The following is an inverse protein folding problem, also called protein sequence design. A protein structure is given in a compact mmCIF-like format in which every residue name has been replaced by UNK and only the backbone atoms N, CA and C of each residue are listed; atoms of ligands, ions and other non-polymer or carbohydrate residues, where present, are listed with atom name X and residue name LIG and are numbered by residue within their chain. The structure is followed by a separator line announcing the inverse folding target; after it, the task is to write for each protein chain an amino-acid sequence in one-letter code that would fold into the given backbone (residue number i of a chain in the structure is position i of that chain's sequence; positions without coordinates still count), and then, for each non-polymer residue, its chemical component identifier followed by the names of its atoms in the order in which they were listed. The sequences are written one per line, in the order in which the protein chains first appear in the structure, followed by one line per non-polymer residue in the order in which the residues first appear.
data_IF_088803401564
#
_entry.id   IF_088803401564
#
_cell.length_a   1.000
_cell.length_b   1.000
_cell.length_c   1.000
_cell.angle_alpha   90.00
_cell.angle_beta   90.00
_cell.angle_gamma   90.00
#
_symmetry.space_group_name_H-M   'P 1'
#
loop_
_entity.id
_entity.type
_entity.pdbx_description
1 polymer ?
#
# COMPACT_ATOMS: atom_id res chain seq x y z
N UNK A 1 -4.43 4.25 7.11
CA UNK A 1 -4.15 3.48 8.61
C UNK A 1 -4.25 2.65 8.39
N UNK A 2 -3.54 1.00 8.57
CA UNK A 2 -3.79 0.02 8.64
C UNK A 2 -3.94 -0.15 9.86
N UNK A 3 -5.03 -0.60 10.08
CA UNK A 3 -5.93 -1.68 11.05
C UNK A 3 -5.90 -3.34 11.69
N UNK A 4 -5.42 -4.13 12.18
CA UNK A 4 -4.89 -5.23 12.38
C UNK A 4 -5.31 -6.12 13.77
N UNK A 5 -6.60 -6.74 13.92
CA UNK A 5 -7.13 -7.63 14.57
C UNK A 5 -5.60 -8.54 15.53
N UNK A 6 -5.15 -8.14 16.49
CA UNK A 6 -3.96 -8.49 17.34
C UNK A 6 -4.71 -10.69 17.60
N UNK A 7 -6.17 -10.84 17.95
CA UNK A 7 -6.56 -12.04 18.07
C UNK A 7 -6.44 -13.15 16.35
N UNK A 8 -6.44 -12.21 15.38
CA UNK A 8 -6.31 -13.11 13.97
C UNK A 8 -4.66 -13.02 13.48
N UNK A 9 -4.33 -12.26 13.90
CA UNK A 9 -2.68 -12.19 14.10
C UNK A 9 -2.22 -13.81 15.03
N UNK A 10 -2.43 -13.41 16.57
CA UNK A 10 -1.61 -15.10 16.81
C UNK A 10 -2.74 -15.92 16.06
N UNK A 11 -3.99 -15.99 15.85
CA UNK A 11 -4.85 -17.44 15.09
C UNK A 11 -3.91 -17.64 14.22
N UNK A 12 -3.56 -17.04 13.26
CA UNK A 12 -2.46 -17.24 11.98
C UNK A 12 -1.23 -17.14 12.35
N UNK A 13 -0.49 -17.24 12.96
CA UNK A 13 0.82 -17.15 13.72
C UNK A 13 1.40 -15.66 13.27
N UNK A 14 0.90 -14.86 12.82
CA UNK A 14 1.77 -13.47 12.03
C UNK A 14 2.02 -12.34 12.82
N UNK A 15 2.10 -12.68 14.39
CA UNK A 15 2.25 -11.29 14.90
C UNK A 15 3.69 -10.88 15.02
N UNK A 16 4.65 -11.68 14.54
CA UNK A 16 6.32 -11.84 14.47
C UNK A 16 6.81 -11.16 12.83
N UNK A 17 5.64 -11.54 12.12
CA UNK A 17 5.73 -10.64 10.39
C UNK A 17 5.41 -9.10 10.84
N UNK A 18 4.19 -8.88 11.43
CA UNK A 18 3.76 -7.12 12.23
C UNK A 18 5.01 -6.23 12.68
N UNK A 19 5.23 -7.40 13.60
CA UNK A 19 6.25 -6.53 14.35
C UNK A 19 7.56 -6.50 13.60
N UNK A 20 7.67 -7.16 12.99
CA UNK A 20 9.01 -6.95 11.99
C UNK A 20 8.73 -6.25 10.97
N UNK A 21 7.51 -5.54 10.53
CA UNK A 21 7.23 -4.84 9.48
C UNK A 21 7.03 -3.22 9.95
N UNK A 22 7.01 -3.12 11.04
CA UNK A 22 6.49 -2.19 12.19
C UNK A 22 7.83 -1.53 12.53
N UNK A 23 9.06 -2.60 13.04
CA UNK A 23 10.81 -2.09 13.10
C UNK A 23 10.76 -1.60 12.17
N UNK A 24 10.98 -2.31 10.88
CA UNK A 24 11.71 -2.06 9.76
C UNK A 24 10.97 -0.60 9.30
N UNK A 25 9.59 -0.15 9.33
CA UNK A 25 9.39 1.16 8.87
C UNK A 25 9.63 1.71 9.67
N UNK A 26 10.19 1.69 11.33
CA UNK A 26 10.25 3.14 12.31
C UNK A 26 11.82 3.11 11.40
N UNK A 27 12.70 2.73 10.96
CA UNK A 27 14.02 2.92 10.58
C UNK A 27 13.90 3.27 9.14
N UNK A 28 13.33 3.11 8.51
CA UNK A 28 13.41 3.55 7.11
C UNK A 28 12.58 4.79 6.66
N UNK A 29 13.51 5.58 6.22
CA UNK A 29 13.23 6.98 5.72
C UNK A 29 13.76 7.62 3.99
N UNK A 30 12.74 7.14 3.19
CA UNK A 30 12.97 7.72 2.00
C UNK A 30 12.20 8.13 1.14
N UNK A 31 12.22 8.92 0.67
CA UNK A 31 11.24 9.77 -0.98
C UNK A 31 10.40 8.89 -1.87
N UNK A 32 11.18 7.11 -2.03
CA UNK A 32 10.05 6.29 -2.23
C UNK A 32 9.92 5.25 -2.04
N UNK A 33 9.93 5.34 -0.38
CA UNK A 33 9.15 4.11 0.27
C UNK A 33 8.12 4.79 1.15
N UNK A 34 7.01 4.02 1.48
CA UNK A 34 5.34 4.78 2.37
C UNK A 34 6.41 4.74 3.15
N UNK A 35 6.53 6.12 3.98
CA UNK A 35 6.76 6.04 5.47
C UNK A 35 5.45 5.49 6.34
N UNK A 36 5.77 5.36 7.47
CA UNK A 36 5.67 5.13 8.67
C UNK A 36 5.44 6.47 9.48
N UNK A 37 4.69 7.09 10.03
CA UNK A 37 4.53 8.56 11.08
C UNK A 37 4.02 7.99 12.12
N UNK A 38 3.24 7.23 12.55
CA UNK A 38 3.33 6.35 13.97
C UNK A 38 2.58 4.70 14.14
N UNK A 39 2.96 4.08 15.00
CA UNK A 39 1.96 2.99 15.38
C UNK A 39 1.59 3.02 17.03
N UNK A 40 0.57 2.69 17.19
CA UNK A 40 -0.03 2.71 18.23
C UNK A 40 -0.93 1.27 18.54
N UNK A 41 -1.35 0.73 19.59
CA UNK A 41 -2.36 -0.40 19.94
C UNK A 41 -3.08 0.09 20.58
N UNK A 42 -4.43 -0.86 21.16
CA UNK A 42 -5.35 -1.08 21.67
C UNK A 42 -5.70 -2.16 22.34
N UNK A 43 -6.46 -2.86 23.43
CA UNK A 43 -6.44 -3.56 23.63
C UNK A 43 -7.17 -5.19 23.27
N UNK A 44 -7.08 -4.57 21.51
CA UNK A 44 -8.03 -5.50 20.54
C UNK A 44 -7.23 -5.27 19.06
N UNK A 45 -6.59 -4.54 18.79
CA UNK A 45 -6.03 -4.14 17.52
C UNK A 45 -4.81 -3.40 18.06
N UNK A 46 -4.00 -3.37 16.71
CA UNK A 46 -2.42 -3.03 16.38
C UNK A 46 -3.28 -1.91 15.22
N UNK A 47 -2.37 -0.33 15.00
CA UNK A 47 -2.48 0.65 14.43
C UNK A 47 -1.00 1.16 13.84
N UNK A 48 -1.07 1.15 12.40
CA UNK A 48 -0.07 1.68 11.74
C UNK A 48 -0.83 2.97 10.70
N UNK A 49 -0.30 4.15 11.01
CA UNK A 49 -0.28 5.13 10.82
C UNK A 49 0.88 5.31 9.45
N UNK A 50 0.76 4.96 8.36
CA UNK A 50 1.32 5.34 7.27
C UNK A 50 0.89 6.91 5.78
N UNK A 51 2.17 7.18 5.39
CA UNK A 51 2.30 8.12 4.41
C UNK A 51 0.70 7.79 3.63
N UNK A 52 -0.36 8.74 3.37
CA UNK A 52 -1.20 8.94 2.58
C UNK A 52 -0.76 8.49 1.05
N UNK A 53 -1.36 7.41 0.39
CA UNK A 53 -0.89 7.18 -1.16
C UNK A 53 -2.61 7.35 -2.02
N UNK A 54 -2.74 8.71 -2.20
CA UNK A 54 -4.68 8.75 -2.63
C UNK A 54 -3.87 8.53 -4.31
N UNK A 55 -3.14 7.94 -5.07
CA UNK A 55 -3.40 7.74 -6.32
C UNK A 55 -3.79 6.18 -6.08
N UNK A 56 -3.56 5.61 -5.33
CA UNK A 56 -3.71 3.89 -5.04
C UNK A 56 -2.46 3.24 -5.52
N UNK A 57 -2.21 2.01 -5.99
CA UNK A 57 -1.24 1.46 -6.32
C UNK A 57 -1.50 0.52 -7.66
N UNK A 58 -0.35 0.63 -8.62
CA UNK A 58 -0.03 -0.13 -9.65
C UNK A 58 -0.82 -1.22 -10.25
N UNK A 59 -1.19 -2.03 -9.82
CA UNK A 59 -2.25 -3.44 -10.30
C UNK A 59 -3.53 -2.17 -10.65
N UNK A 60 -4.16 -1.22 -9.76
CA UNK A 60 -5.37 -0.86 -10.27
C UNK A 60 -5.34 -0.64 -11.56
N UNK A 61 -4.19 0.50 -11.89
CA UNK A 61 -3.59 1.39 -12.68
C UNK A 61 -3.88 0.50 -14.13
N UNK A 62 -3.12 -0.56 -13.55
CA UNK A 62 -2.60 -1.48 -14.72
C UNK A 62 -3.92 -2.05 -15.22
N UNK A 63 -5.13 -2.43 -14.76
CA UNK A 63 -6.05 -2.87 -15.33
C UNK A 63 -7.33 -1.74 -15.62
N UNK A 64 -7.25 -0.99 -14.88
CA UNK A 64 -7.92 0.73 -15.24
C UNK A 64 -7.81 1.13 -16.35
N UNK A 65 -6.58 1.37 -16.86
CA UNK A 65 -5.86 2.54 -17.73
C UNK A 65 -5.54 1.60 -18.81
N UNK A 66 -5.59 0.47 -19.31
CA UNK A 66 -5.12 -0.67 -20.07
C UNK A 66 -3.94 -0.83 -20.80
N UNK A 67 -3.22 -0.06 -20.85
CA UNK A 67 -2.06 0.48 -21.44
C UNK A 67 -0.90 1.49 -20.56
N UNK A 68 0.20 1.02 -19.96
CA UNK A 68 1.09 2.46 -20.34
C UNK A 68 2.13 2.35 -21.36
N UNK A 69 2.36 3.78 -21.65
CA UNK A 69 3.11 3.90 -22.79
C UNK A 69 4.44 3.47 -21.83
N UNK A 70 5.57 3.75 -22.76
CA UNK A 70 6.89 3.09 -22.44
C UNK A 70 7.81 4.39 -21.72
N UNK A 71 7.68 5.63 -21.53
CA UNK A 71 7.65 6.66 -21.25
C UNK A 71 7.28 6.64 -19.72
N UNK A 72 5.87 6.41 -19.64
CA UNK A 72 5.29 6.35 -17.89
C UNK A 72 5.75 5.10 -16.79
N UNK A 73 6.24 3.98 -17.72
CA UNK A 73 6.72 2.48 -17.20
C UNK A 73 8.21 2.93 -16.68
N UNK A 74 9.17 3.90 -17.42
CA UNK A 74 10.39 4.22 -17.55
C UNK A 74 10.46 5.17 -16.01
N UNK A 75 9.55 6.00 -15.82
CA UNK A 75 9.35 6.75 -14.90
C UNK A 75 8.91 5.78 -13.55
N UNK A 76 7.98 5.03 -13.75
CA UNK A 76 7.71 4.21 -12.85
C UNK A 76 8.77 2.94 -12.00
N UNK A 77 9.48 3.00 -13.12
CA UNK A 77 10.86 1.74 -12.89
C UNK A 77 11.73 2.32 -12.38
N UNK A 78 12.17 4.23 -12.92
CA UNK A 78 13.16 4.74 -12.33
C UNK A 78 12.69 5.24 -10.57
N UNK A 79 11.30 5.31 -10.19
CA UNK A 79 11.21 5.18 -8.73
C UNK A 79 11.55 4.27 -8.07
N UNK A 80 11.37 2.78 -8.66
CA UNK A 80 11.00 1.98 -8.10
C UNK A 80 12.58 1.43 -7.80
N UNK A 81 13.49 1.93 -8.71
CA UNK A 81 14.97 1.57 -8.35
C UNK A 81 15.75 2.56 -7.33
N UNK A 82 15.11 3.48 -7.70
CA UNK A 82 15.47 4.92 -6.40
C UNK A 82 14.91 4.26 -4.78
N UNK A 83 14.28 3.41 -4.62
CA UNK A 83 13.37 2.99 -3.49
C UNK A 83 14.24 1.97 -2.96
N UNK A 84 14.59 0.80 -4.35
CA UNK A 84 15.27 -0.59 -4.22
C UNK A 84 16.77 -0.22 -3.85
N UNK A 85 17.07 1.29 -4.01
CA UNK A 85 18.70 1.56 -4.49
C UNK A 85 18.61 1.63 -2.48
N UNK A 86 18.10 2.54 -1.86
CA UNK A 86 17.93 2.75 -0.63
C UNK A 86 17.80 1.64 0.59
N UNK A 87 17.01 0.41 -0.20
CA UNK A 87 16.86 -0.77 0.73
C UNK A 87 17.95 -1.24 0.64
N UNK A 88 18.48 -1.47 -0.70
CA UNK A 88 19.76 -2.96 -0.65
C UNK A 88 20.83 -1.93 -0.12
N UNK A 89 21.08 -0.72 0.08
CA UNK A 89 22.13 0.35 0.55
C UNK A 89 22.00 -0.15 2.14
N UNK A 90 20.45 -0.31 2.90
CA UNK A 90 21.03 -0.91 4.49
C UNK A 90 20.55 -1.87 4.78
N UNK A 91 20.95 -3.09 3.44
CA UNK A 91 21.12 -4.71 3.85
C UNK A 91 20.02 -4.76 3.82
N UNK A 92 18.61 -3.95 3.20
CA UNK A 92 17.31 -5.26 3.00
C UNK A 92 16.82 -5.75 1.68
N UNK A 93 16.85 -6.75 2.09
CA UNK A 93 15.66 -7.34 0.30
C UNK A 93 14.38 -6.97 0.67
N UNK A 94 13.36 -6.39 -0.46
CA UNK A 94 11.97 -6.09 -0.48
C UNK A 94 11.39 -7.99 -0.30
N UNK A 95 11.35 -8.71 -1.21
CA UNK A 95 10.87 -9.59 -1.23
C UNK A 95 9.48 -10.07 -1.96
N UNK A 96 8.81 -8.60 -1.90
CA UNK A 96 7.55 -9.06 -2.37
C UNK A 96 6.94 -8.10 -3.48
N UNK A 97 8.33 -7.19 -4.46
CA UNK A 97 8.19 -6.52 -5.46
C UNK A 97 6.89 -6.83 -6.05
N UNK A 98 6.20 -6.33 -6.44
CA UNK A 98 4.89 -6.69 -7.19
C UNK A 98 3.75 -5.30 -7.74
N UNK A 99 3.53 -4.94 -8.42
CA UNK A 99 2.39 -3.84 -8.62
C UNK A 99 0.97 -3.37 -7.66
N UNK A 100 0.95 -4.36 -6.44
CA UNK A 100 -0.11 -4.19 -5.43
C UNK A 100 0.71 -3.56 -4.55
N UNK A 101 2.50 -3.61 -4.54
CA UNK A 101 3.00 -2.55 -3.36
C UNK A 101 4.00 -1.76 -4.05
N UNK A 102 3.40 -1.46 -5.28
CA UNK A 102 4.09 -0.10 -5.96
C UNK A 102 2.80 1.01 -5.40
N UNK A 103 2.55 2.34 -4.49
CA UNK A 103 1.47 3.28 -4.75
C UNK A 103 2.31 4.28 -5.11
N UNK A 104 1.13 4.88 -6.01
CA UNK A 104 1.10 6.14 -6.30
C UNK A 104 0.84 7.58 -5.22
N UNK A 105 1.30 8.62 -5.16
CA UNK A 105 1.29 9.52 -4.74
C UNK A 105 0.85 10.32 -5.07
N UNK A 106 0.01 11.43 -4.87
CA UNK A 106 -1.18 12.51 -5.81
C UNK A 106 -0.28 13.08 -7.06
N UNK A 107 0.93 13.17 -7.11
CA UNK A 107 1.92 14.18 -7.87
C UNK A 107 2.27 12.80 -9.14
N UNK A 108 1.78 11.81 -8.69
CA UNK A 108 1.92 10.62 -9.63
C UNK A 108 3.80 10.06 -9.48
N UNK A 109 4.03 10.21 -8.19
CA UNK A 109 5.14 9.42 -8.22
C UNK A 109 5.00 8.20 -7.79
N UNK A 110 5.88 7.07 -7.66
CA UNK A 110 5.49 5.73 -6.72
C UNK A 110 6.55 5.61 -5.61
N UNK A 111 5.50 4.67 -4.20
CA UNK A 111 6.59 4.35 -3.90
C UNK A 111 6.07 3.24 -3.10
N UNK A 112 7.71 2.25 -2.70
CA UNK A 112 7.78 1.13 -2.35
C UNK A 112 6.86 1.18 -1.24
N UNK A 113 6.02 -0.12 -1.18
CA UNK A 113 5.11 -0.39 0.14
C UNK A 113 5.44 -2.24 1.39
N UNK A 114 4.94 -1.99 1.79
CA UNK A 114 4.65 -3.05 2.27
C UNK A 114 6.18 -4.26 2.81
N UNK A 115 6.46 -4.18 4.03
CA UNK A 115 7.96 -4.46 4.36
C UNK A 115 7.56 -5.82 5.21
N UNK A 116 6.32 -6.16 5.10
CA UNK A 116 5.84 -7.44 6.18
C UNK A 116 6.70 -8.63 6.04
N UNK A 117 7.41 -9.33 4.95
CA UNK A 117 8.17 -9.94 4.46
C UNK A 117 9.85 -9.83 3.78
N UNK A 118 10.38 -8.39 3.93
CA UNK A 118 11.83 -8.02 4.08
C UNK A 118 12.76 -8.36 4.64
N UNK A 119 13.63 -8.79 4.73
CA UNK A 119 14.76 -8.86 4.90
C UNK A 119 15.83 -8.42 5.56
N UNK A 120 16.06 -8.11 6.17
CA UNK A 120 17.92 -7.93 6.47
C UNK A 120 18.65 -8.79 6.67
N UNK A 121 19.71 -8.42 5.47
CA UNK A 121 21.19 -9.70 5.84
C UNK A 121 22.12 -9.10 6.82
N UNK A 122 22.57 -9.89 6.75
CA UNK A 122 23.85 -9.55 8.30
C UNK A 122 24.86 -9.13 7.75
N UNK A 123 25.98 -9.01 8.85
CA UNK A 123 27.20 -7.93 7.97
C UNK A 123 28.26 -8.76 7.05
N UNK A 124 27.65 -10.57 7.07
CA UNK A 124 28.84 -10.62 5.99
C UNK A 124 28.55 -10.74 4.99
N UNK A 125 29.37 -10.65 3.70
CA UNK A 125 29.58 -9.94 2.37
C UNK A 125 28.36 -11.65 1.44
N UNK A 126 28.69 -12.60 2.10
CA UNK A 126 28.22 -13.88 1.19
C UNK A 126 26.66 -14.07 1.79
N UNK A 127 26.22 -13.54 2.83
CA UNK A 127 24.97 -13.66 3.53
C UNK A 127 23.89 -13.63 3.25
N UNK A 128 23.12 -15.14 2.59
CA UNK A 128 22.32 -15.21 1.64
C UNK A 128 20.90 -15.38 2.85
N UNK A 129 19.55 -15.50 1.96
CA UNK A 129 18.12 -15.74 3.11
C UNK A 129 17.74 -17.24 2.09
N UNK A 130 17.69 -18.20 3.26
CA UNK A 130 16.83 -19.71 2.92
C UNK A 130 15.49 -19.27 3.37
N UNK A 131 14.60 -18.65 2.48
CA UNK A 131 12.99 -18.29 2.95
C UNK A 131 12.75 -18.45 1.68
N UNK A 132 10.78 -18.93 1.58
CA UNK A 132 10.22 -19.20 0.30
C UNK A 132 9.25 -18.03 0.61
N UNK A 133 9.09 -17.09 1.20
CA UNK A 133 8.13 -15.57 1.15
C UNK A 133 7.89 -15.47 0.20
N UNK A 134 6.56 -14.42 -0.32
CA UNK A 134 6.34 -13.79 -1.30
C UNK A 134 5.58 -14.09 -2.17
N UNK A 135 5.23 -13.29 -3.39
CA UNK A 135 4.26 -13.74 -4.18
C UNK A 135 4.39 -14.33 -5.71
N UNK A 136 4.06 -15.84 -5.48
CA UNK A 136 5.03 -17.02 -6.29
C UNK A 136 5.00 -16.45 -7.91
N UNK A 137 4.49 -15.97 -8.14
CA UNK A 137 4.45 -14.86 -9.70
C UNK A 137 5.26 -13.63 -9.76
N UNK A 138 5.84 -13.52 -8.87
CA UNK A 138 7.28 -12.39 -9.09
C UNK A 138 8.27 -12.47 -8.38
N UNK A 139 8.12 -14.18 -7.64
CA UNK A 139 9.44 -14.87 -7.26
C UNK A 139 10.54 -15.22 -8.07
N UNK A 140 11.69 -14.73 -7.97
CA UNK A 140 12.89 -15.20 -8.63
C UNK A 140 13.65 -17.16 -9.21
N UNK A 141 14.02 -17.12 -9.95
CA UNK A 141 14.17 -18.89 -9.73
C UNK A 141 14.77 -19.48 -8.37
N UNK A 142 16.19 -18.61 -7.79
CA UNK A 142 16.75 -19.12 -6.82
C UNK A 142 14.98 -19.12 -5.45
N UNK A 143 14.48 -18.43 -5.36
CA UNK A 143 13.67 -18.03 -4.47
C UNK A 143 12.31 -19.68 -3.86
N UNK A 144 11.62 -19.37 -5.77
CA UNK A 144 11.05 -20.57 -5.64
C UNK A 144 11.14 -22.02 -5.88
N UNK A 145 12.27 -22.01 -5.95
CA UNK A 145 13.01 -22.94 -6.06
C UNK A 145 13.89 -23.59 -4.76
N UNK A 146 13.80 -22.64 -3.39
CA UNK A 146 14.04 -22.83 -2.11
C UNK A 146 15.39 -23.34 -2.01
N UNK A 147 16.13 -22.03 -3.05
CA UNK A 147 17.61 -21.67 -3.12
C UNK A 147 17.78 -20.57 -2.17
N UNK A 148 19.72 -20.73 -1.83
CA UNK A 148 19.91 -18.92 -1.01
C UNK A 148 19.90 -17.85 -1.89
N UNK A 149 19.26 -16.70 -1.65
CA UNK A 149 18.70 -15.43 -2.37
C UNK A 149 19.39 -14.41 -1.71
N UNK A 150 19.92 -13.47 -2.63
CA UNK A 150 20.75 -12.27 -2.69
C UNK A 150 18.97 -11.06 -2.98
N UNK A 151 19.74 -9.70 -3.09
CA UNK A 151 19.41 -8.64 -3.56
C UNK A 151 18.94 -8.49 -5.72
N UNK A 152 19.57 -9.84 -5.62
CA UNK A 152 19.27 -10.20 -7.39
C UNK A 152 18.00 -10.76 -7.43
N UNK A 153 17.33 -10.49 -5.99
CA UNK A 153 15.24 -11.46 -6.03
C UNK A 153 14.80 -10.31 -6.47
N UNK A 154 15.30 -9.04 -5.89
CA UNK A 154 14.14 -8.04 -5.98
C UNK A 154 14.41 -7.32 -7.73
N UNK A 155 15.57 -7.60 -8.32
CA UNK A 155 15.49 -7.57 -9.53
C UNK A 155 14.79 -8.01 -10.30
N UNK A 156 14.86 -9.63 -10.57
CA UNK A 156 14.01 -10.44 -11.16
C UNK A 156 12.57 -10.26 -11.21
N UNK A 157 12.13 -9.51 -9.52
CA UNK A 157 10.03 -9.35 -9.48
C UNK A 157 10.75 -7.97 -10.03
N UNK A 158 10.88 -7.39 -10.03
CA UNK A 158 11.19 -5.55 -11.17
C UNK A 158 11.12 -6.19 -12.54
N UNK A 159 11.76 -7.27 -13.23
CA UNK A 159 11.73 -7.95 -14.61
C UNK A 159 10.22 -8.38 -14.70
N UNK A 160 10.14 -8.99 -13.94
CA UNK A 160 8.25 -9.24 -13.87
C UNK A 160 7.19 -8.09 -13.71
N UNK A 161 7.31 -7.77 -13.09
CA UNK A 161 6.70 -6.07 -13.19
C UNK A 161 6.79 -5.58 -14.99
N UNK A 162 8.32 -5.14 -15.26
CA UNK A 162 8.56 -4.56 -16.46
C UNK A 162 7.89 -5.71 -17.83
N UNK A 163 8.01 -7.09 -17.42
CA UNK A 163 7.38 -8.07 -18.47
C UNK A 163 6.02 -7.79 -18.31
N UNK A 164 5.37 -7.35 -17.46
CA UNK A 164 3.82 -7.39 -17.20
C UNK A 164 3.41 -6.13 -17.88
N UNK A 165 3.84 -5.42 -17.63
CA UNK A 165 3.56 -3.91 -18.13
C UNK A 165 3.69 -3.54 -19.74
N UNK A 166 3.98 -4.19 -20.40
CA UNK A 166 4.40 -4.56 -21.59
C UNK A 166 3.62 -5.51 -22.12
N UNK A 167 3.60 -6.55 -21.63
CA UNK A 167 2.94 -7.93 -22.72
C UNK A 167 1.67 -8.10 -22.24
N UNK A 168 0.93 -7.45 -20.81
CA UNK A 168 -0.02 -7.63 -20.12
C UNK A 168 -0.41 -9.31 -19.60
N UNK A 169 0.70 -9.86 -19.57
CA UNK A 169 0.54 -10.63 -18.57
C UNK A 169 1.97 -10.91 -18.07
N UNK A 170 2.00 -11.74 -16.87
CA UNK A 170 3.61 -12.56 -16.05
C UNK A 170 3.92 -13.56 -16.97
N UNK A 171 5.53 -13.12 -16.95
CA UNK A 171 5.70 -14.53 -17.95
C UNK A 171 5.77 -15.88 -17.15
N UNK A 172 5.66 -16.13 -16.13
CA UNK A 172 5.40 -17.39 -15.81
C UNK A 172 4.12 -17.61 -15.15
N UNK A 173 3.20 -18.34 -15.13
CA UNK A 173 1.90 -18.05 -14.80
C UNK A 173 1.38 -19.51 -14.28
N UNK A 174 0.17 -20.08 -13.40
CA UNK A 174 -0.24 -21.20 -13.07
C UNK A 174 -0.94 -20.97 -11.99
N UNK A 175 -1.97 -21.94 -11.76
CA UNK A 175 -2.96 -21.58 -10.71
C UNK A 175 -2.31 -22.00 -8.92
N UNK A 176 -1.76 -22.64 -9.20
CA UNK A 176 -0.78 -22.39 -7.74
C UNK A 176 0.86 -22.18 -7.79
N UNK A 177 1.49 -22.26 -6.73
CA UNK A 177 2.73 -22.29 -7.02
C UNK A 177 3.38 -23.06 -7.34
N UNK A 178 3.55 -24.57 -7.28
CA UNK A 178 3.78 -25.50 -7.86
C UNK A 178 3.95 -25.73 -9.25
N UNK A 179 2.33 -25.49 -10.21
CA UNK A 179 2.65 -24.70 -11.66
C UNK A 179 3.68 -23.91 -11.89
N UNK A 180 3.34 -22.74 -11.20
CA UNK A 180 4.44 -21.79 -11.76
C UNK A 180 5.61 -22.43 -11.64
N UNK A 181 5.64 -23.15 -10.67
CA UNK A 181 7.94 -23.98 -10.44
C UNK A 181 7.54 -24.45 -11.73
N UNK A 182 6.89 -25.56 -11.73
CA UNK A 182 7.10 -26.67 -12.79
C UNK A 182 7.51 -25.64 -14.39
N UNK A 183 6.49 -24.22 -14.66
CA UNK A 183 6.30 -23.35 -15.63
C UNK A 183 7.63 -22.79 -15.58
N UNK A 184 8.45 -22.09 -14.92
CA UNK A 184 9.16 -22.18 -14.76
C UNK A 184 10.63 -22.54 -14.81
N UNK A 185 10.48 -24.05 -14.29
CA UNK A 185 11.82 -25.01 -14.69
C UNK A 185 11.74 -25.20 -16.02
N UNK A 186 10.89 -25.73 -16.68
CA UNK A 186 10.65 -26.20 -17.86
C UNK A 186 10.63 -24.66 -19.25
N UNK A 187 10.35 -23.75 -19.17
CA UNK A 187 10.21 -22.71 -19.91
C UNK A 187 11.55 -21.44 -19.74
N UNK A 188 12.13 -21.02 -20.69
CA UNK A 188 13.06 -20.01 -20.97
C UNK A 188 12.29 -18.97 -21.12
N UNK A 189 12.13 -17.66 -20.80
CA UNK A 189 11.11 -16.46 -21.13
C UNK A 189 12.39 -15.50 -21.64
N UNK A 190 12.00 -15.27 -22.74
CA UNK A 190 12.73 -14.46 -23.73
C UNK A 190 11.88 -13.54 -24.72
N UNK A 191 11.61 -12.35 -24.57
CA UNK A 191 10.97 -11.41 -25.41
C UNK A 191 12.12 -11.26 -26.58
N UNK A 192 11.52 -11.82 -27.82
CA UNK A 192 12.02 -11.70 -29.22
C UNK A 192 11.57 -10.07 -29.95
N UNK A 193 12.76 -10.28 -30.92
CA UNK A 193 12.28 -8.79 -31.58
C UNK A 193 10.70 -8.34 -32.21
N UNK A 194 10.35 -9.82 -32.84
CA UNK A 194 9.08 -9.56 -33.78
C UNK A 194 8.38 -9.62 -32.34
N UNK A 195 8.43 -10.04 -31.22
CA UNK A 195 6.86 -9.88 -30.07
C UNK A 195 7.15 -8.76 -29.39
N UNK A 196 7.85 -7.20 -30.13
CA UNK A 196 7.85 -6.03 -29.33
C UNK A 196 6.71 -5.47 -29.65
N UNK A 197 5.54 -4.94 -28.75
CA UNK A 197 4.32 -4.39 -28.65
C UNK A 197 4.78 -3.05 -29.84
N UNK A 198 3.35 -2.50 -30.32
CA UNK A 198 4.03 -1.29 -31.04
C UNK A 198 3.99 0.05 -29.84
N UNK A 199 4.82 0.75 -30.24
CA UNK A 199 5.59 1.70 -28.95
C UNK A 199 6.20 1.27 -27.69
N UNK A 200 6.90 0.11 -28.05
CA UNK A 200 8.19 -0.07 -26.52
C UNK A 200 9.51 -0.02 -27.82
N UNK A 201 10.43 0.01 -26.77
CA UNK A 201 11.88 -0.30 -27.65
C UNK A 201 12.79 -1.20 -27.33
N UNK A 202 13.59 -1.81 -28.38
CA UNK A 202 14.39 -2.75 -27.87
C UNK A 202 15.22 -2.73 -26.66
N UNK A 203 15.55 -1.31 -26.93
CA UNK A 203 16.09 -1.22 -25.32
C UNK A 203 15.80 -1.57 -23.57
N UNK A 204 14.28 -1.39 -23.74
CA UNK A 204 13.27 -2.01 -22.87
C UNK A 204 13.15 -3.46 -22.74
N UNK A 205 13.12 -3.78 -23.91
CA UNK A 205 13.25 -5.16 -24.14
C UNK A 205 14.71 -6.12 -23.55
N UNK A 206 15.45 -5.40 -24.20
CA UNK A 206 16.77 -5.80 -23.49
C UNK A 206 17.01 -5.52 -22.05
N UNK A 207 16.87 -4.63 -21.31
CA UNK A 207 16.75 -4.37 -20.08
C UNK A 207 15.59 -5.61 -19.47
N UNK A 208 14.32 -5.65 -19.80
CA UNK A 208 13.81 -6.11 -19.01
C UNK A 208 14.04 -7.92 -19.42
N UNK A 209 14.61 -8.03 -20.35
CA UNK A 209 15.13 -9.86 -20.72
C UNK A 209 16.63 -9.88 -19.54
N UNK A 210 17.15 -8.86 -20.03
CA UNK A 210 18.82 -8.94 -18.54
C UNK A 210 17.92 -9.17 -17.23
N UNK A 211 16.92 -8.58 -16.82
CA UNK A 211 16.29 -8.61 -15.18
C UNK A 211 15.67 -9.87 -15.23
N UNK A 212 14.97 -10.62 -16.13
CA UNK A 212 14.70 -11.69 -16.42
C UNK A 212 15.61 -13.32 -16.53
N UNK A 213 16.52 -12.87 -16.10
CA UNK A 213 17.63 -13.62 -16.35
C UNK A 213 17.54 -14.90 -15.07
N UNK A 214 17.55 -16.41 -15.43
CA UNK A 214 17.60 -17.18 -14.24
C UNK A 214 18.60 -17.10 -13.72
N UNK A 215 19.76 -17.24 -14.18
CA UNK A 215 20.98 -17.41 -13.33
C UNK A 215 20.92 -15.22 -12.40
N UNK A 216 21.31 -15.65 -11.31
CA UNK A 216 21.44 -14.81 -10.82
C UNK A 216 22.66 -13.94 -11.04
N UNK A 217 23.65 -14.48 -10.93
CA UNK A 217 25.18 -14.08 -11.32
C UNK A 217 25.18 -13.21 -12.99
N UNK A 218 24.25 -13.42 -13.87
CA UNK A 218 24.61 -13.13 -15.04
C UNK A 218 22.91 -11.92 -15.01
N UNK A 219 21.97 -12.10 -13.60
CA UNK A 219 21.01 -11.21 -14.20
C UNK A 219 21.86 -9.43 -13.78
N UNK A 220 20.97 -8.25 -14.54
CA UNK A 220 21.41 -7.20 -14.69
C UNK A 220 21.15 -6.62 -13.30
N UNK A 221 22.30 -6.14 -12.60
CA UNK A 221 21.90 -6.04 -11.06
C UNK A 221 22.65 -6.58 -10.06
N UNK A 222 23.42 -7.64 -10.54
CA UNK A 222 23.94 -8.49 -9.57
C UNK A 222 25.44 -8.11 -8.80
N UNK A 223 25.89 -7.28 -9.75
CA UNK A 223 27.17 -6.61 -9.46
C UNK A 223 26.42 -5.12 -8.33
N UNK A 224 25.43 -4.84 -8.61
CA UNK A 224 25.18 -3.47 -7.99
C UNK A 224 24.13 -3.01 -8.82
N UNK A 225 23.23 -2.16 -8.28
CA UNK A 225 22.43 -1.17 -8.91
C UNK A 225 22.67 0.00 -9.57
N UNK A 226 23.95 0.16 -9.60
CA UNK A 226 24.36 1.17 -10.69
C UNK A 226 24.39 0.58 -12.00
N UNK A 227 24.34 -0.67 -12.50
CA UNK A 227 24.24 -1.65 -13.74
C UNK A 227 22.91 -1.06 -14.17
N UNK A 228 21.46 -0.96 -13.21
CA UNK A 228 20.48 -0.64 -13.81
C UNK A 228 20.39 0.86 -14.09
N UNK A 229 21.34 1.49 -13.43
CA UNK A 229 20.71 3.25 -14.06
C UNK A 229 21.60 3.38 -15.20
N UNK A 230 22.82 2.22 -15.22
CA UNK A 230 23.53 2.93 -16.33
C UNK A 230 23.30 1.90 -17.89
N UNK A 231 22.02 1.66 -17.80
CA UNK A 231 21.68 0.81 -19.38
C UNK A 231 21.11 1.60 -19.80
N UNK A 232 21.13 1.34 -21.28
CA UNK A 232 20.78 2.04 -22.43
C UNK A 232 19.45 2.61 -22.31
N UNK A 233 18.45 1.64 -21.56
CA UNK A 233 16.94 2.40 -21.52
C UNK A 233 16.98 3.22 -20.36
N UNK A 234 17.72 3.67 -19.62
CA UNK A 234 17.62 4.25 -17.91
C UNK A 234 18.61 5.71 -18.27
N UNK A 235 19.60 5.32 -19.36
CA UNK A 235 21.15 6.07 -19.10
C UNK A 235 20.76 8.07 -19.54
N UNK A 236 19.46 7.84 -20.01
CA UNK A 236 19.20 9.54 -19.93
C UNK A 236 18.51 10.11 -19.60
N UNK A 237 17.86 9.41 -17.95
CA UNK A 237 17.32 9.97 -17.15
C UNK A 237 17.83 10.82 -16.02
N UNK A 238 17.06 12.05 -15.47
CA UNK A 238 17.50 12.82 -14.54
C UNK A 238 17.82 12.51 -13.15
N UNK A 239 18.44 11.24 -12.77
CA UNK A 239 18.05 10.48 -11.48
C UNK A 239 18.22 11.51 -10.36
N UNK A 240 19.02 13.00 -10.43
CA UNK A 240 19.18 13.78 -8.94
C UNK A 240 17.38 14.26 -9.25
N UNK A 241 17.25 15.10 -10.19
CA UNK A 241 15.61 15.45 -10.43
C UNK A 241 14.18 14.56 -10.02
N UNK A 242 14.75 13.15 -10.35
CA UNK A 242 13.67 12.29 -10.22
C UNK A 242 13.73 12.21 -8.73
N UNK A 243 15.11 11.57 -7.77
CA UNK A 243 15.64 11.52 -6.44
C UNK A 243 14.88 12.86 -5.97
N UNK A 244 14.97 14.10 -6.28
CA UNK A 244 14.57 15.94 -5.67
C UNK A 244 13.37 15.84 -5.75
N UNK A 245 12.18 14.55 -6.73
CA UNK A 245 10.92 15.04 -6.85
C UNK A 245 10.27 16.23 -8.18
N UNK A 246 11.33 16.84 -8.27
CA UNK A 246 11.28 18.20 -9.73
C UNK A 246 10.67 17.58 -10.83
N UNK A 247 11.24 16.10 -11.79
CA UNK A 247 10.55 15.67 -12.55
C UNK A 247 9.20 15.75 -12.27
N UNK A 248 8.29 16.11 -13.67
CA UNK A 248 6.68 16.08 -13.75
C UNK A 248 6.67 14.61 -14.33
N UNK A 249 5.86 14.24 -13.33
CA UNK A 249 5.12 12.90 -13.68
C UNK A 249 4.90 13.00 -15.11
N UNK A 250 5.00 11.21 -16.02
CA UNK A 250 4.25 11.40 -17.49
C UNK A 250 2.73 10.67 -16.99
N UNK A 251 2.62 10.07 -16.10
CA UNK A 251 1.18 9.87 -15.58
C UNK A 251 0.78 10.52 -14.05
N UNK A 252 -0.03 10.80 -13.31
CA UNK A 252 -0.52 11.07 -12.78
C UNK A 252 -2.18 10.69 -12.27
N UNK A 253 -2.20 9.56 -11.70
CA UNK A 253 -3.09 8.37 -11.42
C UNK A 253 -4.59 10.01 -11.30
N UNK A 254 -5.75 10.07 -11.53
CA UNK A 254 -7.31 10.64 -11.38
C UNK A 254 -7.33 10.54 -9.76
N UNK A 255 -8.16 11.55 -9.03
CA UNK A 255 -7.84 10.99 -7.19
C UNK A 255 -9.33 9.99 -7.76
N UNK A 256 -8.89 9.12 -6.55
CA UNK A 256 -9.54 7.97 -6.71
C UNK A 256 -10.62 8.31 -5.45
N UNK A 257 -11.99 7.84 -5.89
CA UNK A 257 -13.23 8.12 -5.10
C UNK A 257 -12.50 6.50 -3.55
N UNK A 258 -11.99 6.77 -2.74
CA UNK A 258 -11.80 5.00 -2.35
C UNK A 258 -13.03 4.58 -2.06
N UNK A 259 -13.86 3.62 -2.47
CA UNK A 259 -14.59 3.15 -1.66
C UNK A 259 -14.02 2.05 -1.16
N UNK A 260 -14.30 1.96 0.28
CA UNK A 260 -14.14 1.22 1.47
C UNK A 260 -14.55 -0.85 0.85
N UNK A 261 -13.96 -1.64 0.79
CA UNK A 261 -14.10 -2.94 0.87
C UNK A 261 -15.20 -3.11 2.16
N UNK A 262 -16.17 -3.49 2.24
CA UNK A 262 -16.78 -4.06 3.49
C UNK A 262 -16.50 -5.27 4.14
N UNK A 263 -15.89 -5.94 4.98
CA UNK A 263 -15.49 -7.21 5.45
C UNK A 263 -16.45 -7.57 6.38
N UNK A 264 -17.04 -8.59 5.80
CA UNK A 264 -18.66 -9.25 5.96
C UNK A 264 -18.16 -10.16 7.07
N UNK A 265 -18.02 -9.86 8.44
CA UNK A 265 -17.82 -10.27 9.47
C UNK A 265 -19.05 -10.91 10.42
N UNK A 266 -19.47 -12.68 9.83
CA UNK A 266 -20.29 -13.06 10.25
C UNK A 266 -19.67 -13.53 12.22
N UNK A 267 -20.12 -13.19 12.92
CA UNK A 267 -20.15 -13.53 14.24
C UNK A 267 -20.89 -14.43 14.92
N UNK A 268 -19.81 -15.32 14.94
CA UNK A 268 -20.24 -17.19 15.70
C UNK A 268 -20.26 -16.61 17.05
N UNK A 269 -21.01 -16.84 18.04
CA UNK A 269 -20.64 -16.83 19.07
C UNK A 269 -19.54 -18.08 20.02
N UNK A 270 -19.17 -18.77 19.27
CA UNK A 270 -18.12 -19.93 19.31
C UNK A 270 -16.77 -18.99 19.29
N UNK A 271 -16.24 -18.58 18.22
CA UNK A 271 -15.52 -17.92 17.94
C UNK A 271 -15.24 -16.49 19.35
N UNK A 272 -16.45 -16.05 20.40
CA UNK A 272 -16.05 -15.59 21.02
C UNK A 272 -15.54 -15.27 22.25
N UNK A 273 -15.65 -17.15 22.47
CA UNK A 273 -15.25 -17.53 23.69
C UNK A 273 -13.89 -17.94 23.36
N UNK A 274 -13.54 -18.30 22.65
CA UNK A 274 -11.60 -18.60 21.83
C UNK A 274 -10.85 -17.32 21.73
N UNK A 275 -11.52 -16.04 21.49
CA UNK A 275 -11.11 -15.03 21.40
C UNK A 275 -10.77 -14.62 22.94
N UNK A 276 -11.29 -14.85 23.71
CA UNK A 276 -11.20 -14.22 25.25
C UNK A 276 -10.04 -15.44 26.02
N UNK A 277 -9.88 -16.61 25.54
CA UNK A 277 -9.02 -17.21 26.11
C UNK A 277 -7.57 -16.93 25.38
N UNK A 278 -7.30 -16.64 24.09
CA UNK A 278 -6.27 -15.56 23.46
C UNK A 278 -5.84 -14.58 24.20
N UNK A 279 -6.79 -13.89 24.10
CA UNK A 279 -6.14 -11.99 24.63
C UNK A 279 -6.15 -12.74 26.28
N UNK A 280 -6.23 -13.54 26.86
CA UNK A 280 -6.35 -13.94 28.60
C UNK A 280 -4.57 -14.73 28.49
N UNK A 281 -4.02 -15.16 27.49
CA UNK A 281 -2.88 -15.49 26.88
C UNK A 281 -1.22 -14.86 27.25
N UNK A 282 -0.68 -15.10 28.17
CA UNK A 282 1.02 -14.93 28.09
C UNK A 282 2.15 -14.06 26.75
N UNK A 283 1.32 -14.75 26.08
CA UNK A 283 1.82 -15.05 24.59
C UNK A 283 1.46 -13.56 23.53
N UNK A 284 0.00 -13.33 24.61
CA UNK A 284 -0.63 -11.76 24.47
C UNK A 284 -0.21 -10.76 24.19
N UNK A 285 -0.08 -10.80 26.02
CA UNK A 285 0.78 -9.63 26.57
C UNK A 285 1.91 -9.44 26.14
N UNK A 286 2.77 -10.48 25.91
CA UNK A 286 4.09 -10.44 25.93
C UNK A 286 4.55 -9.91 23.90
N UNK A 287 3.91 -10.61 23.20
CA UNK A 287 3.69 -10.05 21.46
C UNK A 287 4.06 -8.73 21.48
N UNK A 288 2.88 -7.95 22.16
CA UNK A 288 3.05 -6.68 21.60
C UNK A 288 3.12 -5.44 22.38
N UNK A 289 3.73 -6.09 23.60
CA UNK A 289 4.65 -4.91 24.42
C UNK A 289 5.41 -3.86 23.94
N UNK A 290 5.69 -3.76 22.92
CA UNK A 290 6.41 -2.93 22.46
C UNK A 290 6.12 -2.45 20.92
N UNK A 291 4.78 -2.18 20.66
CA UNK A 291 4.59 -2.05 19.42
C UNK A 291 4.61 -0.45 19.16
N UNK A 292 4.71 0.51 19.79
CA UNK A 292 4.62 1.87 19.90
C UNK A 292 5.63 2.65 19.22
N UNK A 293 5.24 3.27 18.28
CA UNK A 293 6.39 4.36 17.53
C UNK A 293 5.80 5.38 17.17
N UNK A 294 6.90 6.59 17.39
CA UNK A 294 6.71 7.83 16.77
C UNK A 294 7.72 8.58 16.14
N UNK A 295 7.15 8.66 14.75
CA UNK A 295 8.44 9.88 14.30
C UNK A 295 8.76 11.03 14.44
N UNK A 296 9.94 10.98 15.33
CA UNK A 296 10.51 12.32 15.75
C UNK A 296 10.64 13.09 14.84
N UNK A 297 10.64 12.97 13.04
CA UNK A 297 10.97 13.70 12.14
C UNK A 297 10.10 14.43 11.12
N UNK A 298 9.03 13.51 11.35
CA UNK A 298 8.02 14.18 10.37
C UNK A 298 7.20 15.36 10.76
N UNK A 299 7.75 16.78 10.48
CA UNK A 299 7.84 18.24 10.58
C UNK A 299 5.94 18.65 10.00
N UNK A 300 5.19 17.51 9.91
CA UNK A 300 3.61 17.91 10.17
C UNK A 300 3.45 17.53 11.27
N UNK A 301 3.66 16.97 12.32
CA UNK A 301 2.81 16.85 13.70
C UNK A 301 4.26 17.57 14.70
N UNK A 302 4.64 18.39 14.56
CA UNK A 302 5.41 19.23 15.41
C UNK A 302 4.93 19.80 16.23
N UNK A 303 3.79 20.50 15.55
CA UNK A 303 3.00 21.47 16.63
C UNK A 303 2.39 21.16 17.23
N UNK A 304 2.00 19.76 17.16
CA UNK A 304 0.56 19.07 18.25
C UNK A 304 1.59 18.27 19.24
N UNK A 305 2.55 17.55 19.17
CA UNK A 305 3.62 17.13 20.27
C UNK A 305 2.88 16.12 21.16
N UNK A 306 1.96 16.44 22.66
CA UNK A 306 1.25 15.97 23.25
C UNK A 306 0.24 15.00 22.55
N UNK A 307 -0.59 15.36 21.68
CA UNK A 307 -1.64 14.30 21.22
C UNK A 307 -0.50 13.26 20.81
N UNK A 308 0.33 13.61 20.25
CA UNK A 308 0.52 12.33 19.47
C UNK A 308 1.95 11.29 20.38
N UNK A 309 1.93 11.52 20.91
CA UNK A 309 3.48 11.41 21.88
C UNK A 309 2.30 10.11 23.22
N UNK A 310 1.32 10.64 23.66
CA UNK A 310 -0.19 10.25 23.95
C UNK A 310 -0.82 9.18 23.55
N UNK A 311 -0.40 8.12 23.16
CA UNK A 311 -1.81 6.95 22.35
C UNK A 311 -3.05 7.16 23.13
N UNK A 312 -3.36 7.75 24.43
CA UNK A 312 -4.98 7.53 24.97
C UNK A 312 -5.21 8.79 24.79
N UNK A 313 -4.47 10.00 24.86
CA UNK A 313 -5.07 11.42 24.43
C UNK A 313 -5.34 11.34 22.47
N UNK A 314 -4.30 11.10 22.19
CA UNK A 314 -4.44 10.58 20.47
C UNK A 314 -5.84 9.64 20.10
N UNK A 315 -6.38 8.85 20.80
CA UNK A 315 -8.07 8.09 20.78
C UNK A 315 -8.96 8.68 21.34
N UNK A 316 -8.62 9.57 22.31
CA UNK A 316 -9.68 10.25 23.10
C UNK A 316 -10.16 11.46 21.56
N UNK A 317 -9.12 11.68 21.14
CA UNK A 317 -9.26 12.95 20.26
C UNK A 317 -9.76 12.51 18.69
N UNK A 318 -9.75 11.77 18.38
CA UNK A 318 -10.15 10.68 17.25
C UNK A 318 -11.73 10.73 17.51
N UNK A 319 -11.85 9.96 18.75
CA UNK A 319 -13.54 9.34 19.58
C UNK A 319 -14.28 10.89 19.81
N UNK A 320 -13.72 11.96 20.50
CA UNK A 320 -14.43 13.16 20.11
C UNK A 320 -14.65 13.66 18.47
N UNK A 321 -14.13 13.95 17.91
CA UNK A 321 -14.01 13.77 16.15
C UNK A 321 -14.91 13.26 15.32
N UNK A 322 -14.98 12.37 15.91
CA UNK A 322 -16.49 11.03 15.33
C UNK A 322 -17.45 11.60 15.87
N UNK A 323 -17.69 11.51 17.56
CA UNK A 323 -18.76 12.09 17.84
C UNK A 323 -19.22 13.04 17.30
N UNK A 324 -18.37 14.74 17.36
CA UNK A 324 -18.78 15.35 16.65
C UNK A 324 -19.80 15.32 15.72
N UNK A 325 -18.87 14.64 14.36
CA UNK A 325 -19.17 14.21 13.33
C UNK A 325 -20.61 13.93 12.80
N UNK A 326 -20.77 12.56 14.13
CA UNK A 326 -21.96 11.66 14.38
C UNK A 326 -23.56 12.93 14.88
N UNK A 327 -22.75 14.04 15.27
CA UNK A 327 -23.60 14.97 16.17
C UNK A 327 -24.30 15.84 14.74
N UNK A 328 -23.32 16.23 14.21
CA UNK A 328 -23.43 17.06 12.94
C UNK A 328 -24.68 16.37 11.54
N UNK A 329 -24.01 15.36 11.57
CA UNK A 329 -25.15 14.21 10.35
C UNK A 329 -26.52 14.10 11.08
N UNK A 330 -26.81 13.97 12.39
CA UNK A 330 -27.89 13.88 13.61
C UNK A 330 -28.46 15.03 13.16
N UNK A 331 -28.10 15.88 13.55
CA UNK A 331 -28.95 17.53 13.35
C UNK A 331 -29.42 17.15 12.13
N UNK A 332 -28.27 16.87 10.76
CA UNK A 332 -28.82 16.99 9.35
C UNK A 332 -29.63 16.64 8.77
N UNK A 333 -29.79 15.15 9.35
CA UNK A 333 -31.19 13.89 9.03
C UNK A 333 -32.13 14.46 9.97
N UNK A 334 -32.46 14.98 11.29
CA UNK A 334 -33.38 15.70 11.92
C UNK A 334 -34.12 17.03 11.05
N UNK A 335 -33.16 17.96 10.86
CA UNK A 335 -33.36 18.99 9.74
C UNK A 335 -34.18 18.50 8.25
N UNK A 336 -33.87 17.59 7.51
CA UNK A 336 -34.19 16.93 6.72
C UNK A 336 -35.98 15.98 7.48
N UNK A 337 -36.08 15.75 8.22
CA UNK A 337 -37.24 14.63 8.74
C UNK A 337 -38.00 15.86 8.72
N UNK A 338 -38.21 17.27 9.17
CA UNK A 338 -38.46 18.32 9.68
C UNK A 338 -39.01 19.00 8.14
N UNK A 339 -38.35 18.99 7.16
CA UNK A 339 -38.41 19.83 5.91
C UNK A 339 -39.49 18.74 5.13
N UNK A 340 -39.36 17.08 5.46
CA UNK A 340 -40.05 16.26 4.71
C UNK A 340 -41.55 16.22 5.18
N UNK A 341 -41.83 16.63 6.39
CA UNK A 341 -43.05 16.90 7.12
C UNK A 341 -43.91 18.51 7.08
N UNK A 342 -43.19 19.31 6.81
CA UNK A 342 -43.66 20.64 6.61
C UNK A 342 -44.14 20.42 5.15
N UNK A 343 -43.33 19.34 3.80
CA UNK A 343 -43.44 19.44 2.41
C UNK A 343 -44.89 18.43 2.30
N UNK A 344 -44.85 17.53 3.37
CA UNK A 344 -46.24 16.71 3.40
C UNK A 344 -47.34 17.44 3.96
N UNK A 345 -47.66 18.66 4.77
CA UNK A 345 -48.34 19.60 5.22
C UNK A 345 -49.06 20.49 4.47
N UNK A 346 -47.80 20.98 3.64
CA UNK A 346 -48.65 21.76 2.24
C UNK A 346 -48.81 21.41 0.83
N UNK A 347 -49.12 19.94 0.72
CA UNK A 347 -50.17 19.16 -0.30
C UNK A 347 -49.44 19.09 -1.62
N UNK A 348 -48.23 19.88 -1.60
CA UNK A 348 -47.41 19.69 -3.15
C UNK A 348 -46.81 18.17 -3.66
N UNK A 349 -47.94 17.95 -4.35
CA UNK A 349 -47.10 17.14 -5.40
C UNK A 349 -46.12 17.36 -6.44
N UNK A 350 -44.70 16.93 -5.72
CA UNK A 350 -43.70 17.50 -6.44
C UNK A 350 -42.97 16.06 -6.44
N UNK A 351 -42.70 15.41 -7.79
CA UNK A 351 -42.12 14.05 -7.73
C UNK A 351 -40.97 14.21 -8.57
N UNK A 352 -40.55 16.03 -8.99
CA UNK A 352 -39.35 16.16 -9.14
C UNK A 352 -37.94 16.44 -8.87
N UNK A 353 -38.38 16.99 -7.67
CA UNK A 353 -37.52 17.78 -6.92
C UNK A 353 -36.58 16.60 -5.63
N UNK A 354 -37.17 15.65 -5.93
CA UNK A 354 -36.14 14.29 -4.88
C UNK A 354 -34.66 14.23 -5.32
N UNK A 355 -34.59 13.92 -6.48
CA UNK A 355 -33.13 14.08 -7.34
C UNK A 355 -32.29 15.21 -6.86
N UNK A 356 -33.05 16.11 -6.90
CA UNK A 356 -32.12 18.20 -7.12
C UNK A 356 -31.94 18.00 -5.61
N UNK A 357 -32.51 17.63 -4.53
CA UNK A 357 -32.36 18.17 -2.81
C UNK A 357 -31.74 16.21 -2.47
N UNK A 358 -31.27 14.92 -2.89
CA UNK A 358 -30.34 14.37 -2.91
C UNK A 358 -29.23 14.61 -3.08
N UNK A 359 -29.30 15.52 -4.19
CA UNK A 359 -27.67 15.89 -4.81
C UNK A 359 -27.16 17.28 -3.59
N UNK A 360 -27.88 17.93 -3.52
CA UNK A 360 -27.92 19.04 -2.60
C UNK A 360 -27.34 18.78 -1.05
N UNK A 361 -28.13 17.41 -0.49
CA UNK A 361 -27.44 17.32 0.44
C UNK A 361 -26.33 16.16 0.29
N UNK A 362 -25.87 15.68 -0.49
CA UNK A 362 -24.69 14.92 -1.14
C UNK A 362 -23.31 15.91 -1.19
N UNK A 363 -24.08 17.02 -2.26
CA UNK A 363 -22.61 17.88 -1.77
C UNK A 363 -22.41 19.05 -0.62
N UNK A 364 -23.39 19.26 0.58
CA UNK A 364 -23.37 19.80 1.75
C UNK A 364 -22.53 18.72 2.38
N UNK A 365 -23.02 17.45 2.55
CA UNK A 365 -22.03 16.50 3.02
C UNK A 365 -20.62 16.26 2.61
N UNK A 366 -20.34 16.86 1.57
CA UNK A 366 -19.25 16.54 0.79
C UNK A 366 -18.36 18.16 1.19
N UNK A 367 -19.30 19.00 1.41
CA UNK A 367 -18.78 20.34 2.01
C UNK A 367 -18.18 20.57 2.98
N UNK A 368 -19.21 19.95 3.54
CA UNK A 368 -18.86 19.48 5.57
C UNK A 368 -17.55 18.81 5.63
N UNK A 369 -17.13 17.71 5.18
CA UNK A 369 -16.39 16.75 5.10
C UNK A 369 -15.11 17.83 4.40
N UNK A 370 -15.14 18.74 3.34
CA UNK A 370 -13.79 19.69 2.92
C UNK A 370 -14.08 20.65 4.16
N UNK A 371 -14.42 21.21 4.59
CA UNK A 371 -14.41 22.06 5.85
C UNK A 371 -13.73 21.76 7.48
N UNK A 372 -14.36 20.20 7.47
CA UNK A 372 -13.58 19.51 8.18
C UNK A 372 -11.87 19.35 8.03
N UNK A 373 -12.01 19.70 6.54
CA UNK A 373 -10.27 19.06 6.06
C UNK A 373 -9.49 20.42 5.96
N UNK A 374 -10.28 21.63 6.67
CA UNK A 374 -9.82 23.18 6.59
C UNK A 374 -9.47 23.26 8.12
N UNK A 375 -9.99 22.45 9.15
CA UNK A 375 -9.50 23.07 10.62
C UNK A 375 -8.29 22.45 10.93
N UNK A 376 -7.30 23.17 11.60
CA UNK A 376 -6.48 23.46 12.10
C UNK A 376 -5.25 22.06 12.97
N UNK A 377 -6.23 20.67 12.64
CA UNK A 377 -5.29 19.54 13.56
C UNK A 377 -4.55 18.69 11.73
N UNK A 378 -3.22 18.72 12.02
CA UNK A 378 -2.41 18.51 10.84
C UNK A 378 -2.24 16.78 11.22
N UNK A 379 -2.92 16.62 9.99
CA UNK A 379 -2.78 15.01 10.13
C UNK A 379 -3.89 13.79 10.03
N UNK A 380 -4.84 15.07 10.96
CA UNK A 380 -6.37 14.07 11.46
C UNK A 380 -7.13 14.07 9.56
N UNK A 381 -6.72 14.94 8.73
CA UNK A 381 -7.36 14.87 7.93
C UNK A 381 -7.19 13.40 6.99
N UNK A 382 -5.82 13.09 6.88
CA UNK A 382 -5.16 12.01 6.60
C UNK A 382 -5.62 10.63 7.47
N UNK A 383 -6.37 10.89 8.42
CA UNK A 383 -6.56 9.57 9.32
C UNK A 383 -8.07 9.05 9.28
N UNK A 384 -8.73 10.26 9.09
CA UNK A 384 -10.34 10.48 9.21
C UNK A 384 -10.92 10.15 7.88
N UNK A 385 -10.41 10.65 6.62
CA UNK A 385 -11.14 10.18 5.20
C UNK A 385 -10.51 8.98 4.82
N UNK A 386 -11.38 7.78 4.75
CA UNK A 386 -12.62 7.23 5.16
C UNK A 386 -12.92 6.24 6.03
N UNK A 387 -13.32 6.54 7.38
CA UNK A 387 -13.79 5.73 8.04
C UNK A 387 -15.47 5.42 7.73
N UNK A 388 -15.39 4.08 7.46
CA UNK A 388 -16.71 3.89 6.60
C UNK A 388 -18.03 3.77 7.54
N UNK A 389 -18.80 4.94 7.41
CA UNK A 389 -20.14 5.66 8.46
C UNK A 389 -21.15 4.95 7.88
N UNK A 390 -21.14 3.54 6.77
CA UNK A 390 -22.32 3.10 6.45
C UNK A 390 -22.33 1.46 7.36
N UNK A 391 -21.57 1.24 8.23
CA UNK A 391 -21.88 -0.52 8.53
C UNK A 391 -22.31 0.04 10.10
N UNK A 392 -23.08 1.36 10.19
CA UNK A 392 -23.85 1.31 11.86
C UNK A 392 -25.30 1.08 11.64
N UNK A 393 -25.91 1.13 10.33
CA UNK A 393 -26.74 1.60 9.89
C UNK A 393 -28.00 0.39 10.30
N UNK A 394 -27.72 -1.38 10.38
CA UNK A 394 -28.54 -2.16 10.42
C UNK A 394 -28.29 -2.84 11.79
N UNK A 395 -28.10 -1.95 13.10
CA UNK A 395 -28.27 -2.85 14.36
C UNK A 395 -29.41 -2.12 15.62
N UNK A 396 -30.23 -1.79 14.83
CA UNK A 396 -31.73 -1.01 15.64
C UNK A 396 -32.69 -1.22 14.46
N UNK A 397 -33.16 -2.60 14.51
CA UNK A 397 -34.79 -2.69 13.70
C UNK A 397 -34.97 -4.07 14.13
#
# INVERSE_FOLDING_TARGET
MKEISKVKLIQNKAYEEIIHEQELNAKLNHPFLVGMNFSFQNKDYLYMINDLMPGGDLRYWYIQKKNFSEKECKFIIACVILGLEYLHSNKIIHRDLKPENILFDKKGYVHLADFGIAKKLGDEPEERIEDTSGSPGYMSPETIFNQKHSYASDFFSLGVVCYEMMMKKRPYNGKNRQEIKENMANNFIQIKTNEIPKGWSSEFVDFTNKLLEKNEENRLGYKGINDLKCHPWLKLLNWKNIYLMKEKAPFIPPKKVVCSEEDNNNNNENKKNENLKIQNSELYKKAFEHFEYFNKFSKKYQNNLEIFTNPHLFYEEIERKEQEFNNVVHKMDEELKKEKELNRQRGSSLYSNNKIKKNTIRTKKRKFTYQMEDEEIPGLRDIVSPINFNSRKQSVA
#
